data_IF_879419998197
#
_entry.id   IF_879419998197
#
_cell.length_a   1.000
_cell.length_b   1.000
_cell.length_c   1.000
_cell.angle_alpha   90.00
_cell.angle_beta   90.00
_cell.angle_gamma   90.00
#
_symmetry.space_group_name_H-M   'P 1'
#
loop_
_entity.id
_entity.type
_entity.pdbx_description
1 polymer ?
#
# COMPACT_ATOMS: atom_id res chain seq x y z
N UNK A 1 -8.26 15.67 1.13
CA UNK A 1 -9.15 15.83 -0.44
C UNK A 1 -10.07 14.50 -1.28
N UNK A 2 -10.98 14.67 -2.26
CA UNK A 2 -11.53 14.22 -3.27
C UNK A 2 -11.17 13.52 -4.44
N UNK A 3 -12.15 12.18 -4.58
CA UNK A 3 -11.68 11.54 -6.06
C UNK A 3 -13.20 11.59 -6.32
N UNK A 4 -12.95 11.41 -7.65
CA UNK A 4 -14.52 11.16 -8.48
C UNK A 4 -14.06 9.77 -9.24
N UNK A 5 -14.95 9.05 -9.26
CA UNK A 5 -14.94 8.02 -10.06
C UNK A 5 -15.87 7.27 -11.07
N UNK A 6 -15.37 7.22 -12.05
CA UNK A 6 -16.25 6.70 -13.23
C UNK A 6 -16.74 5.12 -13.25
N UNK A 7 -17.62 4.71 -12.72
CA UNK A 7 -18.36 3.21 -13.55
C UNK A 7 -19.60 4.35 -14.60
N UNK A 8 -19.60 3.10 -15.69
CA UNK A 8 -20.62 3.71 -16.45
C UNK A 8 -22.15 3.99 -15.87
N UNK A 9 -22.36 5.21 -16.69
CA UNK A 9 -23.63 6.12 -16.94
C UNK A 9 -24.81 6.34 -15.59
N UNK A 10 -24.46 5.65 -14.48
CA UNK A 10 -24.99 5.85 -13.27
C UNK A 10 -24.14 5.87 -11.80
N UNK A 11 -24.58 7.61 -11.68
CA UNK A 11 -23.69 8.04 -10.21
C UNK A 11 -22.24 8.14 -9.56
N UNK A 12 -21.91 9.50 -9.55
CA UNK A 12 -20.68 9.72 -9.09
C UNK A 12 -20.35 9.10 -7.39
N UNK A 13 -19.29 8.16 -7.57
CA UNK A 13 -19.29 7.53 -6.45
C UNK A 13 -17.57 7.94 -6.16
N UNK A 14 -17.68 8.54 -5.19
CA UNK A 14 -16.17 9.24 -4.29
C UNK A 14 -15.92 8.83 -3.14
N UNK A 15 -14.05 8.44 -3.63
CA UNK A 15 -13.83 7.52 -2.63
C UNK A 15 -12.59 8.81 -1.91
N UNK A 16 -12.89 8.29 -0.27
CA UNK A 16 -12.16 9.51 0.64
C UNK A 16 -10.87 8.50 0.87
N UNK A 17 -9.81 9.30 0.88
CA UNK A 17 -8.45 9.20 1.15
C UNK A 17 -8.43 8.42 2.00
N UNK A 18 -9.13 7.98 3.35
CA UNK A 18 -9.42 7.60 4.37
C UNK A 18 -9.25 5.81 3.59
N UNK A 19 -10.25 5.56 2.92
CA UNK A 19 -11.30 4.21 2.29
C UNK A 19 -10.19 3.77 1.57
N UNK A 20 -9.09 4.58 0.64
CA UNK A 20 -8.09 3.92 -0.50
C UNK A 20 -6.99 3.77 0.55
N UNK A 21 -6.27 4.64 1.73
CA UNK A 21 -5.73 4.38 2.78
C UNK A 21 -6.11 2.90 3.24
N UNK A 22 -6.98 2.36 3.47
CA UNK A 22 -7.53 0.96 4.24
C UNK A 22 -7.26 -0.16 3.45
N UNK A 23 -7.92 0.16 2.23
CA UNK A 23 -7.40 -0.58 1.04
C UNK A 23 -6.08 -0.86 0.55
N UNK A 24 -5.48 -0.01 0.85
CA UNK A 24 -3.68 -0.21 0.53
C UNK A 24 -2.83 -0.72 1.57
N UNK A 25 -3.38 -0.27 3.07
CA UNK A 25 -3.08 -1.39 4.08
C UNK A 25 -3.85 -2.70 4.12
N UNK A 26 -4.35 -2.93 3.46
CA UNK A 26 -5.15 -4.39 3.14
C UNK A 26 -4.17 -5.06 2.37
N UNK A 27 -3.94 -4.02 0.84
CA UNK A 27 -3.37 -4.56 0.19
C UNK A 27 -2.00 -5.33 0.75
N UNK A 28 -1.09 -4.31 1.22
CA UNK A 28 -0.28 -4.96 1.57
C UNK A 28 0.32 -5.66 2.63
N UNK A 29 -0.74 -5.89 3.30
CA UNK A 29 -0.96 -7.04 4.13
C UNK A 29 -1.29 -8.88 3.24
N UNK A 30 -1.79 -8.41 2.08
CA UNK A 30 -2.27 -9.83 1.20
C UNK A 30 -0.55 -10.22 0.92
N UNK A 31 0.27 -9.37 0.54
CA UNK A 31 1.63 -9.09 0.60
C UNK A 31 3.23 -9.57 1.78
N UNK A 32 2.51 -10.18 3.16
CA UNK A 32 3.01 -10.13 4.34
C UNK A 32 3.57 -9.04 4.71
N UNK A 33 3.63 -7.66 4.26
CA UNK A 33 3.98 -6.10 4.91
C UNK A 33 2.69 -5.89 6.05
N UNK A 34 2.58 -6.38 6.92
CA UNK A 34 1.15 -5.44 7.68
C UNK A 34 1.28 -4.06 8.64
N UNK A 35 2.96 -4.32 9.17
CA UNK A 35 3.03 -3.32 9.61
C UNK A 35 3.48 -2.09 8.59
N UNK A 36 3.54 -1.96 7.23
CA UNK A 36 3.39 -0.80 6.11
C UNK A 36 2.93 -0.07 6.71
N UNK A 37 3.18 1.46 6.79
CA UNK A 37 2.64 2.86 6.74
C UNK A 37 2.12 3.28 5.50
N UNK A 38 1.09 3.40 5.50
CA UNK A 38 1.07 4.18 4.00
C UNK A 38 -0.27 5.98 3.91
N UNK A 39 0.23 6.53 3.90
CA UNK A 39 -0.04 7.57 3.52
C UNK A 39 -0.74 7.85 1.64
N UNK A 40 -2.04 8.61 1.67
CA UNK A 40 -2.82 8.54 0.40
C UNK A 40 -2.65 10.27 -0.12
N UNK A 41 -2.54 10.79 -1.18
CA UNK A 41 -2.99 11.81 -1.64
C UNK A 41 -3.40 11.54 -2.95
N UNK A 42 -4.98 12.54 -2.60
CA UNK A 42 -6.09 11.88 -4.16
C UNK A 42 -6.07 13.50 -4.61
N UNK A 43 -5.55 13.77 -6.17
CA UNK A 43 -5.82 14.73 -6.70
C UNK A 43 -6.76 14.70 -8.41
N UNK A 44 -7.52 15.27 -8.00
CA UNK A 44 -8.86 15.03 -9.23
C UNK A 44 -8.60 13.49 -9.44
N UNK A 45 -8.86 12.61 -10.31
CA UNK A 45 -8.92 11.55 -10.31
C UNK A 45 -7.82 10.47 -10.12
N UNK A 46 -6.97 10.55 -9.74
CA UNK A 46 -5.12 10.07 -9.66
C UNK A 46 -4.96 10.37 -8.34
N UNK A 47 -4.56 8.76 -7.58
CA UNK A 47 -3.77 8.13 -6.33
C UNK A 47 -2.50 8.46 -6.55
N UNK A 48 -1.94 9.06 -5.41
CA UNK A 48 -1.32 8.99 -4.89
C UNK A 48 -0.82 8.57 -3.82
N UNK A 49 0.40 7.32 -3.82
CA UNK A 49 0.50 6.31 -2.19
C UNK A 49 1.98 6.83 -1.93
N UNK A 50 2.80 6.66 -0.45
CA UNK A 50 3.44 6.84 -0.54
C UNK A 50 3.34 5.78 0.68
N UNK A 51 4.40 4.74 1.46
CA UNK A 51 4.24 3.98 1.84
C UNK A 51 5.66 3.29 2.46
N UNK A 52 6.09 3.36 3.87
CA UNK A 52 6.68 3.35 4.64
C UNK A 52 6.85 1.70 4.82
N UNK A 53 7.81 0.96 4.67
CA UNK A 53 7.98 -0.69 4.53
C UNK A 53 9.09 -0.72 5.91
N UNK A 54 8.76 -2.01 6.59
CA UNK A 54 10.23 -2.52 7.01
C UNK A 54 10.15 -3.90 6.14
N UNK A 55 11.44 -4.41 5.89
CA UNK A 55 11.58 -5.37 5.07
C UNK A 55 12.03 -6.41 5.71
N UNK A 56 11.93 -7.47 5.90
CA UNK A 56 11.95 -8.87 6.33
C UNK A 56 13.59 -9.62 6.38
N UNK A 57 14.57 -9.49 6.59
CA UNK A 57 15.74 -10.28 6.15
C UNK A 57 15.57 -11.60 5.85
N UNK A 58 15.87 -12.57 5.51
CA UNK A 58 16.85 -12.18 4.34
C UNK A 58 16.10 -11.50 3.35
N UNK A 59 15.11 -11.17 3.00
CA UNK A 59 14.18 -11.03 1.73
C UNK A 59 14.66 -9.65 1.23
N UNK A 60 14.89 -9.42 -0.24
CA UNK A 60 15.54 -8.39 -1.03
C UNK A 60 15.05 -7.19 -1.42
N UNK A 61 15.37 -6.19 -0.48
CA UNK A 61 14.46 -5.24 -0.46
C UNK A 61 14.15 -4.61 -1.59
N UNK A 62 14.68 -4.17 -2.95
CA UNK A 62 14.46 -3.86 -3.88
C UNK A 62 13.73 -5.11 -4.95
N UNK A 63 13.37 -6.42 -4.92
CA UNK A 63 12.43 -7.17 -4.77
C UNK A 63 10.80 -6.84 -4.30
N UNK A 64 11.43 -6.83 -2.76
CA UNK A 64 9.79 -6.39 -1.83
C UNK A 64 9.45 -4.80 -2.55
N UNK A 65 10.45 -3.99 -2.66
CA UNK A 65 10.03 -2.96 -2.73
C UNK A 65 8.82 -2.33 -4.59
N UNK A 66 9.43 -3.34 -5.03
CA UNK A 66 9.06 -3.34 -6.62
C UNK A 66 7.87 -4.85 -6.43
N UNK A 67 7.71 -5.46 -5.36
CA UNK A 67 6.03 -6.01 -5.21
C UNK A 67 4.94 -5.39 -5.15
N UNK A 68 5.69 -4.43 -3.74
CA UNK A 68 4.46 -3.45 -3.08
C UNK A 68 4.21 -2.40 -4.28
N UNK A 69 5.61 -1.98 -4.48
CA UNK A 69 4.92 -1.24 -5.76
C UNK A 69 3.82 -1.42 -6.92
N UNK A 70 3.69 -2.90 -7.41
CA UNK A 70 3.48 -3.46 -8.54
C UNK A 70 1.62 -3.88 -7.95
N UNK A 71 1.82 -4.78 -6.37
CA UNK A 71 0.88 -4.80 -5.94
C UNK A 71 -0.18 -3.48 -5.53
N UNK A 72 0.61 -2.58 -5.12
CA UNK A 72 -0.40 -1.25 -4.40
C UNK A 72 -1.40 -0.81 -5.96
N UNK A 73 -0.23 -0.77 -7.07
CA UNK A 73 -1.10 -0.12 -8.26
C UNK A 73 -2.20 -0.81 -9.05
N UNK A 74 -1.78 -2.38 -9.06
CA UNK A 74 -3.01 -2.75 -9.50
C UNK A 74 -4.16 -3.30 -8.00
N UNK A 75 -4.33 -3.69 -6.85
CA UNK A 75 -5.29 -3.82 -6.67
C UNK A 75 -5.94 -2.34 -5.55
N UNK A 76 -5.11 -1.37 -5.51
CA UNK A 76 -5.76 -0.29 -5.20
C UNK A 76 -6.39 0.53 -6.42
N UNK A 77 -5.77 0.14 -8.16
CA UNK A 77 -6.54 0.69 -8.97
C UNK A 77 -7.50 -0.06 -9.36
N UNK A 78 -7.82 -1.21 -9.53
CA UNK A 78 -8.95 -2.14 -9.56
C UNK A 78 -10.23 -1.73 -8.52
N UNK A 79 -9.88 -1.77 -7.25
CA UNK A 79 -10.48 -1.85 -6.10
C UNK A 79 -11.36 -0.26 -5.77
N UNK A 80 -10.55 0.84 -6.17
CA UNK A 80 -11.07 2.27 -6.30
C UNK A 80 -11.05 2.60 -7.31
N UNK A 81 -11.21 1.75 -8.37
CA UNK A 81 -11.87 2.03 -10.03
C UNK A 81 -11.19 3.80 -10.55
N UNK A 82 -9.95 4.35 -9.91
CA UNK A 82 -9.09 5.62 -10.28
C UNK A 82 -7.51 4.84 -10.92
N UNK A 83 -7.04 5.71 -11.92
CA UNK A 83 -5.46 4.87 -11.63
C UNK A 83 -4.77 6.07 -10.34
N UNK A 84 -4.06 4.37 -9.96
CA UNK A 84 -2.31 4.94 -9.48
C UNK A 84 -1.45 5.72 -10.19
N UNK A 85 -1.26 7.08 -9.93
CA UNK A 85 -0.10 7.30 -10.56
C UNK A 85 0.91 7.53 -10.26
N UNK A 86 1.11 7.29 -8.96
CA UNK A 86 2.74 7.04 -8.29
C UNK A 86 2.27 6.36 -6.94
N UNK A 87 3.69 5.92 -6.94
CA UNK A 87 3.84 4.73 -5.38
C UNK A 87 4.95 5.14 -5.25
N UNK A 88 5.26 5.80 -3.96
CA UNK A 88 6.29 5.75 -3.43
C UNK A 88 6.59 4.89 -2.58
N UNK A 89 7.97 4.17 -2.58
CA UNK A 89 8.44 3.16 -1.34
C UNK A 89 9.76 3.65 -0.63
N UNK A 90 9.39 4.08 1.00
CA UNK A 90 10.44 4.15 1.56
C UNK A 90 10.63 2.98 2.90
N UNK A 91 11.96 2.59 2.40
CA UNK A 91 12.33 1.41 3.07
C UNK A 91 13.32 1.91 4.63
N UNK A 92 12.78 1.96 5.97
CA UNK A 92 12.86 2.38 7.10
C UNK A 92 13.23 1.47 8.05
N UNK A 93 13.59 0.34 7.74
CA UNK A 93 14.00 -0.64 8.50
C UNK A 93 14.30 -2.05 8.05
N UNK A 94 15.15 -2.95 8.46
CA UNK A 94 15.47 -4.08 7.89
C UNK A 94 15.12 -5.24 9.24
N UNK A 95 14.24 -5.46 9.10
CA UNK A 95 13.59 -6.45 10.28
C UNK A 95 14.43 -7.80 10.30
N UNK A 96 14.74 -8.22 11.23
CA UNK A 96 15.52 -9.54 11.30
C UNK A 96 14.23 -10.38 12.37
N UNK A 97 14.07 -11.49 12.39
CA UNK A 97 13.15 -12.07 12.96
C UNK A 97 13.38 -12.44 14.20
N UNK A 98 12.57 -11.71 15.11
CA UNK A 98 13.08 -11.71 16.11
C UNK A 98 13.20 -13.46 16.75
N UNK A 99 14.31 -13.99 17.62
CA UNK A 99 14.57 -15.32 17.84
C UNK A 99 13.68 -15.66 18.91
N UNK A 100 13.16 -16.24 19.01
CA UNK A 100 12.33 -16.46 20.19
C UNK A 100 12.96 -16.72 21.43
N UNK A 101 13.06 -16.11 22.47
CA UNK A 101 13.72 -15.53 23.55
C UNK A 101 13.68 -17.39 24.13
N UNK A 102 13.99 -18.04 23.82
CA UNK A 102 14.25 -19.51 24.71
C UNK A 102 14.83 -19.55 26.37
N UNK A 103 13.93 -19.54 26.98
CA UNK A 103 13.88 -18.96 28.15
C UNK A 103 15.07 -20.30 28.47
N UNK A 104 16.09 -20.28 28.93
CA UNK A 104 16.92 -21.03 29.61
C UNK A 104 16.69 -20.97 30.59
N UNK A 105 16.52 -21.87 31.14
CA UNK A 105 16.46 -22.70 32.71
C UNK A 105 17.80 -23.50 33.04
#
# INVERSE_FOLDING_TARGET
MTAVLHAGDLGRTTVSETVVRALATRALREIGLADAKVDVQIRGQRIFLATRLRVPYPQSVSRTATKARGHLTERVGALAGIPVQRVDVLVTALARPEREKGRVR
#
